data_IF_057041977895
#
_entry.id   IF_057041977895
#
_cell.length_a   1.000
_cell.length_b   1.000
_cell.length_c   1.000
_cell.angle_alpha   90.00
_cell.angle_beta   90.00
_cell.angle_gamma   90.00
#
_symmetry.space_group_name_H-M   'P 1'
#
loop_
_entity.id
_entity.type
_entity.pdbx_description
1 polymer ?
#
# COMPACT_ATOMS: atom_id res chain seq x y z
N UNK A 1 -5.12 -22.47 -27.49
CA UNK A 1 -3.96 -21.57 -26.81
C UNK A 1 -4.94 -20.10 -26.72
N UNK A 2 -4.37 -19.56 -25.11
CA UNK A 2 -4.72 -18.31 -25.09
C UNK A 2 -4.47 -17.37 -25.09
N UNK A 3 -5.32 -17.05 -26.59
CA UNK A 3 -4.60 -15.72 -27.05
C UNK A 3 -5.79 -14.64 -26.59
N UNK A 4 -5.40 -13.61 -26.26
CA UNK A 4 -5.86 -11.71 -25.86
C UNK A 4 -6.94 -11.98 -27.70
N UNK A 5 -8.39 -12.21 -27.16
CA UNK A 5 -9.66 -12.13 -28.59
C UNK A 5 -10.21 -10.64 -28.62
N UNK A 6 -9.78 -10.04 -27.37
CA UNK A 6 -10.50 -8.79 -27.08
C UNK A 6 -10.53 -7.83 -25.40
N UNK A 7 -10.39 -6.72 -26.04
CA UNK A 7 -9.96 -5.71 -24.52
C UNK A 7 -10.96 -4.70 -24.60
N UNK A 8 -11.85 -4.95 -23.55
CA UNK A 8 -12.76 -3.39 -23.03
C UNK A 8 -12.54 -2.96 -21.84
N UNK A 9 -12.63 -1.86 -21.87
CA UNK A 9 -12.26 -1.02 -20.30
C UNK A 9 -13.22 -0.06 -20.00
N UNK A 10 -13.91 0.33 -19.02
CA UNK A 10 -14.86 1.44 -18.67
C UNK A 10 -14.32 2.30 -17.83
N UNK A 11 -14.94 3.13 -17.26
CA UNK A 11 -14.38 4.08 -16.43
C UNK A 11 -16.02 3.45 -15.28
N UNK A 12 -14.97 3.34 -13.69
CA UNK A 12 -16.09 3.41 -12.68
C UNK A 12 -15.68 4.46 -11.88
N UNK A 13 -16.23 3.91 -10.42
CA UNK A 13 -15.67 4.46 -9.20
C UNK A 13 -15.45 3.79 -8.28
N UNK A 14 -14.13 4.82 -7.98
CA UNK A 14 -13.35 4.39 -6.49
C UNK A 14 -14.24 4.65 -5.47
N UNK A 15 -13.68 4.20 -4.26
CA UNK A 15 -14.36 4.17 -2.90
C UNK A 15 -14.56 5.92 -2.18
N UNK A 16 -14.11 7.04 -3.10
CA UNK A 16 -14.30 7.99 -2.60
C UNK A 16 -15.27 8.64 -3.80
N UNK A 17 -15.47 8.18 -4.61
CA UNK A 17 -16.69 8.16 -5.58
C UNK A 17 -15.73 9.17 -6.51
N UNK A 18 -14.52 9.16 -7.19
CA UNK A 18 -13.92 9.59 -8.19
C UNK A 18 -13.85 8.70 -9.22
N UNK A 19 -13.92 8.81 -10.53
CA UNK A 19 -13.35 8.17 -11.43
C UNK A 19 -12.64 7.39 -11.28
N UNK A 20 -12.04 6.08 -12.03
CA UNK A 20 -10.97 4.76 -12.11
C UNK A 20 -11.60 4.31 -13.59
N UNK A 21 -10.09 3.62 -13.67
CA UNK A 21 -10.74 2.53 -15.08
C UNK A 21 -10.50 1.08 -14.69
N UNK A 22 -11.38 0.25 -15.26
CA UNK A 22 -11.78 -0.99 -14.95
C UNK A 22 -11.57 -1.76 -16.48
N UNK A 23 -10.54 -2.92 -16.62
CA UNK A 23 -10.45 -3.30 -17.90
C UNK A 23 -10.76 -4.73 -17.78
N UNK A 24 -11.36 -5.50 -19.14
CA UNK A 24 -11.67 -6.78 -19.49
C UNK A 24 -11.14 -7.11 -20.33
N UNK A 25 -10.07 -8.41 -20.10
CA UNK A 25 -9.14 -8.90 -21.07
C UNK A 25 -9.88 -10.22 -21.58
N UNK A 26 -10.55 -10.53 -22.71
CA UNK A 26 -11.17 -11.75 -22.98
C UNK A 26 -10.22 -12.59 -23.80
N UNK A 27 -10.05 -13.84 -23.96
CA UNK A 27 -9.21 -14.94 -24.24
C UNK A 27 -10.33 -15.63 -25.72
N UNK A 28 -9.85 -16.64 -26.48
CA UNK A 28 -9.93 -17.35 -27.88
C UNK A 28 -10.96 -18.15 -27.18
N UNK A 29 -10.96 -18.65 -26.01
CA UNK A 29 -11.36 -19.93 -24.91
C UNK A 29 -12.82 -19.33 -24.70
N UNK A 30 -13.37 -17.97 -24.50
CA UNK A 30 -13.90 -17.30 -23.83
C UNK A 30 -13.85 -17.34 -22.38
N UNK A 31 -12.81 -17.27 -21.80
CA UNK A 31 -11.96 -16.78 -20.14
C UNK A 31 -11.37 -15.56 -20.64
N UNK A 32 -12.12 -14.60 -18.95
CA UNK A 32 -11.50 -13.28 -19.21
C UNK A 32 -10.85 -13.05 -17.95
N UNK A 33 -10.15 -12.21 -17.79
CA UNK A 33 -9.29 -11.08 -16.78
C UNK A 33 -9.89 -9.71 -16.26
N UNK A 34 -10.47 -9.47 -15.23
CA UNK A 34 -10.88 -8.16 -14.63
C UNK A 34 -10.02 -7.86 -13.80
N UNK A 35 -9.73 -6.15 -13.95
CA UNK A 35 -9.24 -5.58 -13.08
C UNK A 35 -9.49 -4.25 -12.64
N UNK A 36 -9.57 -3.55 -11.59
CA UNK A 36 -9.71 -1.73 -11.50
C UNK A 36 -8.57 -1.67 -10.69
N UNK A 37 -8.38 0.16 -10.87
CA UNK A 37 -6.57 0.56 -10.81
C UNK A 37 -7.53 1.36 -9.63
N UNK A 38 -6.33 0.98 -8.65
CA UNK A 38 -6.62 2.32 -7.18
C UNK A 38 -6.30 3.22 -7.76
N UNK A 39 -6.14 4.73 -6.95
CA UNK A 39 -5.79 5.89 -7.12
C UNK A 39 -5.60 6.98 -5.86
N UNK A 40 -4.21 7.12 -5.89
CA UNK A 40 -4.05 8.00 -4.90
C UNK A 40 -4.97 9.25 -4.08
N UNK A 41 -4.45 9.93 -3.30
CA UNK A 41 -4.87 11.24 -2.70
C UNK A 41 -3.79 12.01 -3.07
N UNK A 42 -2.49 11.44 -2.30
CA UNK A 42 -1.03 12.17 -2.51
C UNK A 42 -0.63 11.26 -3.17
N UNK A 43 0.36 12.20 -3.93
CA UNK A 43 0.69 11.47 -4.95
C UNK A 43 2.59 11.86 -4.63
N UNK A 44 3.34 10.37 -4.48
CA UNK A 44 5.09 11.50 -4.07
C UNK A 44 5.30 12.03 -6.08
N UNK A 45 5.93 13.05 -6.21
CA UNK A 45 6.68 13.92 -7.00
C UNK A 45 7.23 12.83 -8.49
N UNK A 46 8.04 11.30 -8.13
CA UNK A 46 8.09 10.40 -8.92
C UNK A 46 7.32 9.43 -9.13
N UNK A 47 6.14 9.16 -8.71
CA UNK A 47 4.94 8.66 -9.22
C UNK A 47 4.81 8.22 -10.98
N UNK A 48 4.43 7.46 -11.53
CA UNK A 48 4.01 7.43 -13.00
C UNK A 48 2.23 7.87 -12.48
N UNK A 49 2.39 8.52 -14.11
CA UNK A 49 1.05 9.50 -14.46
C UNK A 49 0.07 8.60 -14.36
N UNK A 50 -0.92 9.03 -13.42
CA UNK A 50 -2.49 8.74 -13.40
C UNK A 50 -3.18 9.77 -14.61
N UNK A 51 -3.43 8.88 -15.83
CA UNK A 51 -4.05 10.01 -16.68
C UNK A 51 -5.37 10.58 -16.19
N UNK A 52 -6.11 11.77 -16.52
CA UNK A 52 -6.71 12.35 -15.79
C UNK A 52 -7.46 13.06 -17.46
N UNK A 53 -8.39 13.24 -17.48
CA UNK A 53 -9.20 14.49 -18.64
C UNK A 53 -8.77 15.36 -18.15
N UNK A 54 -9.20 16.51 -16.92
CA UNK A 54 -9.34 17.25 -17.09
C UNK A 54 -10.77 18.44 -17.18
N UNK A 55 -10.68 19.64 -17.79
CA UNK A 55 -12.18 20.01 -17.71
C UNK A 55 -12.98 20.08 -16.65
N UNK A 56 -14.70 19.96 -16.97
CA UNK A 56 -15.41 20.31 -15.77
C UNK A 56 -16.06 18.61 -15.08
N UNK A 57 -16.09 18.01 -16.13
CA UNK A 57 -16.69 16.50 -15.75
C UNK A 57 -15.79 16.27 -14.53
N UNK A 58 -16.57 15.52 -13.66
CA UNK A 58 -16.20 15.04 -12.53
C UNK A 58 -15.12 15.86 -11.53
N UNK A 59 -14.60 17.39 -11.65
CA UNK A 59 -14.15 18.36 -11.39
C UNK A 59 -13.03 17.84 -12.06
N UNK A 60 -12.69 17.56 -12.84
CA UNK A 60 -11.54 16.91 -14.21
C UNK A 60 -10.98 15.90 -13.47
N UNK A 61 -11.59 14.84 -12.98
CA UNK A 61 -10.84 14.08 -12.27
C UNK A 61 -11.52 12.63 -12.99
N UNK A 62 -12.13 12.95 -14.64
CA UNK A 62 -12.37 11.64 -15.14
C UNK A 62 -11.46 10.89 -16.24
N UNK A 63 -11.63 9.70 -16.41
CA UNK A 63 -10.29 8.91 -16.85
C UNK A 63 -10.75 8.34 -18.25
N UNK A 64 -11.69 9.41 -19.07
CA UNK A 64 -12.22 8.83 -20.50
C UNK A 64 -10.93 8.70 -21.34
N UNK A 65 -10.19 9.51 -21.35
CA UNK A 65 -8.40 8.94 -21.87
C UNK A 65 -8.03 8.11 -21.39
N UNK A 66 -7.75 7.51 -20.81
CA UNK A 66 -7.18 6.19 -20.33
C UNK A 66 -8.14 5.12 -21.41
N UNK A 67 -9.34 5.46 -20.71
CA UNK A 67 -10.17 4.50 -21.49
C UNK A 67 -10.20 4.19 -22.84
N UNK A 68 -10.02 5.47 -23.62
CA UNK A 68 -9.57 5.77 -25.15
C UNK A 68 -8.13 4.86 -25.32
N UNK A 69 -7.56 4.90 -24.79
CA UNK A 69 -6.19 4.57 -24.95
C UNK A 69 -6.00 2.82 -24.50
N UNK A 70 -6.33 2.66 -23.86
CA UNK A 70 -6.84 0.66 -23.68
C UNK A 70 -7.31 0.75 -25.20
N UNK A 71 -8.63 1.28 -25.27
CA UNK A 71 -9.36 0.56 -26.59
C UNK A 71 -8.82 0.98 -27.80
N UNK A 72 -8.17 2.17 -28.33
CA UNK A 72 -7.59 2.68 -29.62
C UNK A 72 -6.30 2.46 -29.72
N UNK A 73 -5.40 2.47 -28.84
CA UNK A 73 -3.78 2.23 -28.82
C UNK A 73 -3.47 1.16 -27.86
N UNK A 74 -3.99 0.73 -27.62
CA UNK A 74 -2.98 -0.60 -26.15
C UNK A 74 -3.82 -1.75 -27.07
N UNK A 75 -4.71 -1.64 -27.06
CA UNK A 75 -5.48 -3.18 -27.92
C UNK A 75 -5.00 -3.63 -28.63
N UNK A 76 -5.11 -2.91 -30.15
CA UNK A 76 -4.66 -3.27 -30.91
C UNK A 76 -3.50 -3.73 -30.98
N UNK A 77 -2.19 -3.56 -30.43
CA UNK A 77 -1.13 -3.46 -30.27
C UNK A 77 -0.94 -5.68 -29.76
N UNK A 78 -2.01 -5.85 -28.71
CA UNK A 78 -1.40 -6.66 -28.18
C UNK A 78 -2.51 -8.07 -28.08
N UNK A 79 -3.97 -7.65 -28.91
CA UNK A 79 -4.98 -8.78 -29.42
C UNK A 79 -3.94 -9.44 -30.30
N UNK A 80 -4.08 -11.35 -29.87
CA UNK A 80 -3.78 -11.76 -30.90
C UNK A 80 -2.34 -12.83 -29.83
N UNK A 81 -1.93 -12.17 -28.80
CA UNK A 81 -0.65 -12.39 -28.31
C UNK A 81 -1.35 -13.33 -27.11
N UNK A 82 -0.29 -13.91 -26.86
CA UNK A 82 -1.24 -15.45 -25.95
C UNK A 82 -0.52 -14.61 -24.34
N UNK A 83 -1.57 -14.56 -23.39
CA UNK A 83 -2.30 -13.94 -22.19
C UNK A 83 -1.01 -14.85 -20.91
N UNK A 84 -0.42 -16.02 -21.47
CA UNK A 84 0.67 -15.85 -20.78
C UNK A 84 2.26 -15.09 -20.83
N UNK A 85 2.27 -14.48 -21.99
CA UNK A 85 3.48 -13.91 -22.23
C UNK A 85 3.44 -12.44 -21.98
N UNK A 86 3.33 -12.27 -19.87
CA UNK A 86 2.98 -11.33 -19.46
C UNK A 86 4.17 -10.29 -19.45
N UNK A 87 5.15 -10.24 -19.59
CA UNK A 87 6.48 -9.55 -19.68
C UNK A 87 6.35 -8.97 -20.77
N UNK A 88 5.95 -10.04 -22.28
CA UNK A 88 6.11 -9.28 -23.53
C UNK A 88 4.84 -7.90 -23.62
N UNK A 89 3.95 -8.55 -23.21
CA UNK A 89 2.73 -7.63 -23.04
C UNK A 89 2.64 -6.38 -22.62
N UNK A 90 3.43 -6.19 -21.02
CA UNK A 90 3.77 -4.92 -20.29
C UNK A 90 4.72 -4.20 -21.26
N UNK A 91 5.57 -4.63 -21.70
CA UNK A 91 7.47 -4.03 -22.54
C UNK A 91 6.47 -3.43 -23.61
N UNK A 92 5.37 -4.18 -24.63
CA UNK A 92 5.00 -3.67 -26.01
C UNK A 92 4.18 -2.47 -25.13
N UNK A 93 3.16 -2.37 -24.28
CA UNK A 93 2.66 -1.04 -23.67
C UNK A 93 3.47 0.27 -22.40
N UNK A 94 4.87 0.09 -22.33
CA UNK A 94 5.52 0.91 -21.68
C UNK A 94 5.98 1.69 -22.96
N UNK A 95 7.02 0.41 -23.75
CA UNK A 95 7.39 0.93 -25.39
C UNK A 95 6.33 2.03 -26.16
N UNK A 96 5.13 1.40 -25.88
CA UNK A 96 3.79 2.66 -26.82
C UNK A 96 3.87 3.79 -26.12
N UNK A 97 3.69 3.73 -24.91
CA UNK A 97 3.60 5.14 -23.95
C UNK A 97 5.58 6.02 -24.11
N UNK A 98 6.34 4.87 -24.28
CA UNK A 98 7.74 5.95 -24.75
C UNK A 98 8.02 7.30 -24.20
N UNK A 99 7.34 7.55 -23.10
CA UNK A 99 7.89 8.58 -21.32
C UNK A 99 8.43 7.53 -20.26
N UNK A 100 9.35 8.19 -19.58
CA UNK A 100 9.82 7.36 -17.82
C UNK A 100 8.78 7.32 -17.10
N UNK A 101 7.47 7.95 -17.07
CA UNK A 101 6.78 7.98 -16.07
C UNK A 101 5.35 7.23 -16.83
N UNK A 102 4.95 7.05 -17.83
CA UNK A 102 4.13 6.66 -18.94
C UNK A 102 2.60 7.59 -18.85
N UNK A 103 3.11 8.98 -19.40
CA UNK A 103 2.83 10.10 -19.64
C UNK A 103 1.71 10.14 -20.86
N UNK A 104 1.67 9.19 -21.71
CA UNK A 104 1.32 9.37 -22.74
C UNK A 104 0.14 8.81 -22.69
N UNK A 105 0.25 7.40 -22.32
CA UNK A 105 -0.84 6.63 -21.93
C UNK A 105 -1.71 6.45 -20.49
N UNK A 106 -0.85 6.87 -19.69
CA UNK A 106 -1.12 6.80 -18.50
C UNK A 106 -0.94 5.69 -17.67
N UNK A 107 -0.32 5.58 -16.36
CA UNK A 107 -0.02 4.54 -15.75
C UNK A 107 -1.40 3.63 -15.48
N UNK A 108 -2.61 4.30 -15.24
CA UNK A 108 -4.09 3.77 -14.85
C UNK A 108 -4.07 2.75 -16.09
N UNK A 109 -4.42 3.15 -17.66
CA UNK A 109 -4.00 2.44 -18.33
C UNK A 109 -3.68 1.14 -18.96
N UNK A 110 -2.30 1.57 -18.87
CA UNK A 110 -1.06 0.23 -18.50
C UNK A 110 -1.68 -0.75 -17.90
N UNK A 111 -1.27 -0.39 -16.03
CA UNK A 111 -1.76 -1.10 -15.08
C UNK A 111 -2.86 -2.15 -15.30
N UNK A 112 -4.41 -1.02 -15.52
CA UNK A 112 -5.64 -1.90 -15.78
C UNK A 112 -5.47 -3.08 -16.64
N UNK A 113 -4.82 -2.84 -18.02
CA UNK A 113 -4.55 -3.96 -18.80
C UNK A 113 -3.84 -5.20 -18.43
N UNK A 114 -2.28 -4.83 -17.55
CA UNK A 114 -1.14 -5.54 -17.08
C UNK A 114 -2.02 -6.57 -16.15
N UNK A 115 -2.62 -6.53 -15.55
CA UNK A 115 -3.76 -7.13 -14.22
C UNK A 115 -4.52 -7.73 -14.85
N UNK A 116 -5.55 -7.27 -15.85
CA UNK A 116 -6.22 -8.15 -16.51
C UNK A 116 -6.13 -9.37 -17.07
N UNK A 117 -4.54 -9.11 -17.98
CA UNK A 117 -3.88 -10.09 -18.70
C UNK A 117 -3.60 -11.09 -17.61
N UNK A 118 -2.96 -10.58 -16.61
CA UNK A 118 -2.70 -11.94 -15.36
C UNK A 118 -4.16 -12.82 -14.82
N UNK A 119 -4.73 -12.24 -14.37
CA UNK A 119 -6.31 -12.69 -14.27
C UNK A 119 -6.65 -13.61 -15.13
N UNK A 120 -6.64 -12.90 -16.82
CA UNK A 120 -7.17 -14.14 -17.45
C UNK A 120 -6.16 -14.75 -18.02
N UNK A 121 -5.21 -15.19 -17.67
CA UNK A 121 -3.87 -16.30 -17.42
C UNK A 121 -4.35 -16.82 -16.33
N UNK A 122 -4.73 -16.50 -15.43
CA UNK A 122 -4.61 -17.17 -14.35
C UNK A 122 -5.59 -18.17 -14.30
N UNK A 123 -6.96 -17.67 -15.05
CA UNK A 123 -8.31 -18.25 -14.73
C UNK A 123 -8.44 -19.30 -16.11
N UNK A 124 -7.30 -18.82 -17.36
CA UNK A 124 -7.26 -20.26 -18.25
C UNK A 124 -6.64 -21.39 -17.55
N UNK A 125 -5.38 -21.10 -16.86
CA UNK A 125 -4.91 -22.11 -15.84
C UNK A 125 -5.85 -22.99 -14.92
N UNK A 126 -6.83 -22.46 -14.44
CA UNK A 126 -7.92 -22.77 -13.54
C UNK A 126 -7.40 -22.44 -11.90
N UNK A 127 -6.25 -21.41 -11.82
CA UNK A 127 -5.39 -21.50 -11.12
C UNK A 127 -6.23 -20.15 -10.01
N UNK A 128 -5.42 -19.85 -9.19
CA UNK A 128 -5.80 -18.93 -7.84
C UNK A 128 -4.98 -17.87 -8.48
N UNK A 129 -4.92 -16.67 -8.47
CA UNK A 129 -3.82 -15.49 -9.26
C UNK A 129 -2.60 -15.54 -8.17
N UNK A 130 -2.66 -15.42 -7.09
CA UNK A 130 -1.67 -15.47 -6.46
C UNK A 130 -0.88 -17.51 -6.48
N UNK A 131 -1.37 -18.44 -6.62
CA UNK A 131 -0.56 -19.56 -7.20
C UNK A 131 0.01 -19.49 -9.41
N UNK A 132 -0.96 -18.39 -9.95
CA UNK A 132 -0.26 -18.29 -10.73
C UNK A 132 0.81 -17.72 -10.79
N UNK A 133 0.97 -16.70 -10.02
CA UNK A 133 1.81 -15.56 -10.19
C UNK A 133 3.52 -15.45 -9.03
N UNK A 134 3.10 -16.27 -8.21
CA UNK A 134 3.88 -17.14 -6.93
C UNK A 134 4.33 -18.55 -7.24
N UNK A 135 3.78 -19.05 -7.92
CA UNK A 135 4.09 -20.62 -8.16
C UNK A 135 3.95 -22.01 -6.86
N UNK A 136 4.41 -22.46 -6.95
CA UNK A 136 4.38 -23.30 -5.84
C UNK A 136 4.37 -23.31 -4.33
N UNK A 137 5.35 -22.35 -4.08
CA UNK A 137 5.95 -21.78 -3.14
C UNK A 137 4.69 -20.47 -2.47
N UNK A 138 3.78 -19.68 -3.45
CA UNK A 138 3.28 -18.87 -2.55
C UNK A 138 2.52 -19.31 -1.29
N UNK A 139 2.86 -19.53 -0.28
CA UNK A 139 1.60 -19.85 0.81
C UNK A 139 1.91 -18.74 2.17
N UNK A 140 2.95 -17.87 1.99
CA UNK A 140 3.12 -16.86 3.14
C UNK A 140 1.87 -15.74 3.75
N UNK A 141 1.68 -15.69 4.47
CA UNK A 141 -0.20 -15.15 4.80
C UNK A 141 0.85 -13.73 5.35
N UNK A 142 0.11 -12.54 4.88
CA UNK A 142 0.61 -11.10 5.70
C UNK A 142 0.64 -11.13 6.73
N UNK A 143 1.31 -10.42 7.72
CA UNK A 143 0.57 -9.31 9.03
C UNK A 143 0.26 -8.28 8.08
N UNK A 144 -1.35 -8.36 9.03
CA UNK A 144 -1.65 -6.98 8.34
C UNK A 144 -0.99 -5.79 8.85
N UNK A 145 -1.04 -4.74 8.49
CA UNK A 145 -0.71 -3.12 9.04
C UNK A 145 -2.26 -2.84 9.11
N UNK A 146 -3.10 -2.37 9.98
CA UNK A 146 -4.32 -1.91 10.12
C UNK A 146 -4.31 -0.46 10.48
N UNK A 147 -4.37 0.40 9.38
CA UNK A 147 -4.31 1.85 9.68
C UNK A 147 -5.81 2.12 10.96
N UNK A 148 -6.16 2.28 11.80
CA UNK A 148 -6.83 2.42 12.87
C UNK A 148 -6.99 4.34 13.13
N UNK A 149 -6.20 4.61 13.18
CA UNK A 149 -6.28 6.61 13.55
C UNK A 149 -5.68 6.97 12.20
N UNK A 150 -6.34 8.30 11.70
CA UNK A 150 -5.78 8.61 10.46
C UNK A 150 -5.79 10.47 11.54
N UNK A 151 -4.36 11.06 10.52
CA UNK A 151 -4.05 12.24 10.56
C UNK A 151 -3.38 13.16 9.10
N UNK A 152 -2.83 13.63 9.83
CA UNK A 152 -1.89 14.42 8.54
C UNK A 152 -3.16 14.62 7.01
N UNK A 153 -2.67 14.77 6.01
CA UNK A 153 -3.57 14.61 4.98
C UNK A 153 -5.00 13.75 4.90
N UNK A 154 -4.82 13.07 5.31
CA UNK A 154 -6.36 12.16 5.30
C UNK A 154 -7.25 11.93 6.67
N UNK A 155 -6.98 13.24 7.35
CA UNK A 155 -7.96 13.96 8.12
C UNK A 155 -8.28 14.77 8.12
N UNK A 156 -8.98 15.74 8.72
CA UNK A 156 -9.42 17.17 9.99
C UNK A 156 -8.44 16.73 11.16
N UNK A 157 -8.12 16.01 11.61
CA UNK A 157 -7.71 15.77 12.73
C UNK A 157 -6.25 16.84 12.87
N UNK A 158 -6.17 17.72 13.87
CA UNK A 158 -4.66 18.01 14.43
C UNK A 158 -3.51 17.62 14.58
N UNK A 159 -3.18 16.21 14.18
CA UNK A 159 -2.11 15.51 14.09
C UNK A 159 -1.42 15.50 12.80
N UNK A 160 0.33 15.46 13.00
CA UNK A 160 0.97 15.43 11.98
C UNK A 160 1.22 14.07 10.81
N UNK A 161 1.04 13.39 11.69
CA UNK A 161 1.06 11.75 11.01
C UNK A 161 0.26 11.47 10.39
N UNK A 162 0.59 10.72 9.58
CA UNK A 162 -0.88 10.62 8.50
C UNK A 162 -1.30 9.38 8.79
N UNK A 163 -0.52 8.34 9.48
CA UNK A 163 -1.52 6.98 9.56
C UNK A 163 -0.92 6.40 11.23
N UNK A 164 -1.53 5.53 12.02
CA UNK A 164 -1.29 4.78 13.17
C UNK A 164 -1.83 3.14 13.00
N UNK A 165 -0.89 2.43 13.47
CA UNK A 165 -1.23 1.52 12.80
C UNK A 165 -1.40 0.11 13.92
N UNK A 166 -2.02 -0.90 14.07
CA UNK A 166 -1.67 -1.65 14.71
C UNK A 166 -1.38 -2.93 13.89
N UNK A 167 -0.61 -4.03 14.80
CA UNK A 167 -0.16 -4.95 13.73
C UNK A 167 0.21 -6.02 14.82
N UNK A 168 -1.46 -7.27 14.44
CA UNK A 168 -0.75 -8.14 16.06
C UNK A 168 -0.03 -9.26 15.12
N UNK A 169 0.93 -9.53 15.83
CA UNK A 169 1.93 -10.15 15.73
C UNK A 169 2.33 -11.43 15.81
N UNK A 170 1.80 -11.98 16.69
CA UNK A 170 1.77 -12.98 17.47
C UNK A 170 0.05 -13.85 17.90
N UNK A 171 -0.21 -14.18 16.24
CA UNK A 171 -1.23 -15.48 15.92
C UNK A 171 -0.82 -16.36 15.10
N UNK A 172 -1.14 -17.43 15.36
CA UNK A 172 -1.11 -19.18 14.79
C UNK A 172 -1.20 -19.11 13.43
N UNK A 173 -2.38 -17.58 12.55
CA UNK A 173 -2.97 -17.84 11.47
C UNK A 173 -3.35 -16.14 11.07
N UNK A 174 -3.65 -16.26 9.81
CA UNK A 174 -4.01 -14.88 9.32
C UNK A 174 -5.42 -14.52 9.90
N UNK A 175 -6.62 -15.45 9.92
CA UNK A 175 -7.38 -15.39 10.39
C UNK A 175 -7.57 -15.07 12.24
N UNK A 176 -6.81 -15.46 12.59
CA UNK A 176 -6.54 -15.05 14.05
C UNK A 176 -6.28 -14.00 14.28
N UNK A 177 -4.80 -13.44 13.54
CA UNK A 177 -4.77 -11.78 13.64
C UNK A 177 -5.35 -11.27 13.15
N UNK A 178 -6.34 -11.20 12.41
CA UNK A 178 -7.12 -10.62 11.57
C UNK A 178 -8.71 -10.33 13.04
N UNK A 179 -9.04 -11.42 13.71
CA UNK A 179 -9.80 -11.88 14.57
C UNK A 179 -9.41 -10.35 15.59
N UNK A 180 -7.91 -10.75 16.25
CA UNK A 180 -7.40 -9.59 17.30
C UNK A 180 -7.44 -8.10 16.88
N UNK A 181 -7.02 -8.32 15.73
CA UNK A 181 -7.06 -6.29 15.25
C UNK A 181 -8.34 -5.85 15.10
N UNK A 182 -9.59 -6.57 14.47
CA UNK A 182 -10.73 -6.23 14.55
C UNK A 182 -11.32 -6.55 16.25
N UNK A 183 -11.04 -6.70 17.13
CA UNK A 183 -10.86 -6.63 18.40
C UNK A 183 -10.27 -5.55 19.03
N UNK A 184 -9.28 -5.65 18.67
CA UNK A 184 -8.82 -4.15 19.18
C UNK A 184 -9.17 -2.86 18.62
N UNK A 185 -9.75 -3.05 17.10
CA UNK A 185 -10.75 -1.55 16.72
C UNK A 185 -11.35 -0.96 17.47
N UNK A 186 -12.46 -2.07 17.49
CA UNK A 186 -13.97 -2.20 18.50
C UNK A 186 -13.52 -1.71 20.03
N UNK A 187 -12.32 -2.12 20.62
CA UNK A 187 -12.36 -1.38 22.25
C UNK A 187 -11.84 0.23 21.69
N UNK A 188 -10.57 0.18 20.65
CA UNK A 188 -10.80 1.58 20.27
C UNK A 188 -11.84 2.78 19.72
N UNK A 189 -12.88 2.13 19.47
CA UNK A 189 -14.14 2.75 18.87
C UNK A 189 -14.90 2.89 20.18
N UNK A 190 -14.95 2.02 21.55
CA UNK A 190 -15.18 2.15 22.81
C UNK A 190 -14.40 3.39 23.28
N UNK A 191 -13.40 3.41 23.56
CA UNK A 191 -12.67 4.33 24.10
C UNK A 191 -12.75 5.52 23.71
N UNK A 192 -12.88 5.86 22.37
CA UNK A 192 -12.86 6.99 21.67
C UNK A 192 -14.52 7.64 22.06
N UNK A 193 -15.43 6.96 22.00
CA UNK A 193 -16.82 7.27 22.46
C UNK A 193 -17.19 7.84 24.19
N UNK A 194 -15.79 6.81 24.55
CA UNK A 194 -15.77 7.30 26.23
C UNK A 194 -15.20 8.86 26.89
N UNK A 195 -14.06 8.75 25.75
CA UNK A 195 -13.77 10.48 25.76
C UNK A 195 -14.50 11.34 24.99
N UNK A 196 -15.41 11.20 24.24
CA UNK A 196 -16.26 12.15 23.65
C UNK A 196 -15.67 12.61 22.66
N UNK A 197 -15.02 11.97 21.77
CA UNK A 197 -14.42 11.96 20.53
C UNK A 197 -15.22 11.43 19.36
N UNK A 198 -14.74 11.97 18.01
CA UNK A 198 -15.32 11.21 17.14
C UNK A 198 -15.16 10.23 16.78
N UNK A 199 -15.75 9.11 16.84
CA UNK A 199 -15.88 7.68 15.79
C UNK A 199 -16.13 7.74 14.08
N UNK A 200 -16.14 8.92 13.81
CA UNK A 200 -16.23 8.46 12.20
C UNK A 200 -14.93 8.47 11.69
N UNK A 201 -15.16 7.73 10.65
CA UNK A 201 -13.57 6.86 9.54
C UNK A 201 -13.45 7.72 8.68
N UNK A 202 -12.26 7.78 8.02
CA UNK A 202 -11.47 8.54 7.24
C UNK A 202 -11.40 7.73 5.76
N UNK A 203 -10.86 7.76 4.64
CA UNK A 203 -11.02 6.94 3.37
C UNK A 203 -10.55 5.43 3.78
N UNK A 204 -9.98 5.30 4.72
CA UNK A 204 -9.20 4.11 4.77
C UNK A 204 -9.30 3.31 5.67
N UNK A 205 -10.57 3.69 6.42
CA UNK A 205 -11.36 3.30 7.65
C UNK A 205 -11.29 3.19 9.11
N UNK A 206 -9.73 3.71 9.17
CA UNK A 206 -9.73 4.51 10.76
C UNK A 206 -10.07 5.68 10.97
N UNK A 207 -10.63 5.80 12.39
CA UNK A 207 -10.63 6.72 13.23
C UNK A 207 -9.96 8.46 12.91
N UNK A 208 -10.82 9.28 12.86
CA UNK A 208 -9.98 10.61 12.78
C UNK A 208 -10.50 11.45 13.68
N UNK A 209 -10.18 11.45 15.15
CA UNK A 209 -10.09 12.21 16.50
C UNK A 209 -9.59 13.29 16.44
N UNK A 210 -9.95 14.33 17.09
CA UNK A 210 -9.13 15.33 17.50
C UNK A 210 -8.70 14.94 19.15
N UNK A 211 -7.19 14.68 18.48
CA UNK A 211 -6.30 14.22 19.56
C UNK A 211 -5.51 15.13 20.00
N UNK A 212 -4.97 14.97 20.96
CA UNK A 212 -3.70 16.56 21.62
C UNK A 212 -2.26 16.60 21.07
N UNK A 213 -2.11 15.44 20.45
CA UNK A 213 -1.08 15.34 19.36
C UNK A 213 -0.61 13.49 18.97
N UNK A 214 0.71 13.21 18.46
CA UNK A 214 1.17 11.87 18.47
C UNK A 214 1.21 10.61 19.33
N UNK A 215 1.79 11.54 20.51
CA UNK A 215 2.03 10.81 21.48
C UNK A 215 0.21 10.77 22.32
N UNK A 216 -1.08 11.28 22.32
CA UNK A 216 -1.97 10.95 22.81
C UNK A 216 -2.63 10.17 21.76
N UNK A 217 -2.23 10.05 20.64
CA UNK A 217 -3.26 8.89 19.41
C UNK A 217 -2.24 7.68 20.21
N UNK A 218 -0.85 7.74 20.39
CA UNK A 218 -0.42 6.37 21.02
C UNK A 218 -0.83 5.76 22.15
N UNK A 219 -0.76 6.26 23.32
CA UNK A 219 -1.12 6.34 24.38
C UNK A 219 -2.91 5.90 24.28
N UNK A 220 -3.66 6.30 23.75
CA UNK A 220 -4.66 5.71 23.10
C UNK A 220 -4.91 4.25 22.19
N UNK A 221 -3.71 4.08 21.43
CA UNK A 221 -3.69 2.76 21.16
C UNK A 221 -3.15 1.67 22.33
N UNK A 222 -2.43 1.62 22.58
CA UNK A 222 -1.90 0.88 24.08
C UNK A 222 -3.02 0.63 24.77
N UNK A 223 -3.83 1.89 25.13
CA UNK A 223 -4.92 1.49 26.06
C UNK A 223 -6.37 0.52 25.15
N UNK A 224 -6.03 0.63 24.06
CA UNK A 224 -7.13 -0.36 23.41
C UNK A 224 -6.85 -1.69 22.95
N UNK A 225 -5.48 -1.28 22.75
CA UNK A 225 -4.48 -3.05 23.12
C UNK A 225 -5.00 -3.67 24.46
N UNK A 226 -4.73 -3.16 25.60
CA UNK A 226 -4.72 -3.49 26.83
C UNK A 226 -6.34 -3.71 27.00
N UNK A 227 -7.27 -2.87 26.61
CA UNK A 227 -8.97 -3.37 26.83
C UNK A 227 -9.32 -4.51 25.98
N UNK A 228 -8.42 -5.11 25.13
CA UNK A 228 -8.86 -5.76 24.20
C UNK A 228 -8.53 -7.10 24.95
N UNK A 229 -7.75 -7.30 25.97
CA UNK A 229 -7.05 -8.11 26.71
C UNK A 229 -5.68 -8.94 25.89
N UNK A 230 -4.56 -7.62 25.31
CA UNK A 230 -4.09 -8.33 24.67
C UNK A 230 -2.40 -7.16 25.42
N UNK A 231 -1.35 -7.75 24.79
CA UNK A 231 0.26 -6.85 25.58
C UNK A 231 0.42 -6.28 24.17
N UNK A 232 0.75 -4.96 24.34
CA UNK A 232 1.28 -3.79 23.77
C UNK A 232 2.80 -4.41 23.53
N UNK A 233 3.54 -4.67 22.40
CA UNK A 233 5.16 -4.69 22.39
C UNK A 233 5.31 -6.33 22.47
N UNK A 234 4.17 -7.17 22.71
CA UNK A 234 4.02 -8.92 22.45
C UNK A 234 2.87 -9.18 21.56
N UNK A 235 1.95 -9.21 21.70
CA UNK A 235 0.69 -9.44 21.09
C UNK A 235 1.01 -8.72 20.27
N UNK A 236 0.43 -7.44 19.85
CA UNK A 236 0.59 -6.02 19.06
C UNK A 236 1.68 -5.40 18.96
N UNK A 237 2.55 -4.77 17.59
CA UNK A 237 3.46 -4.09 17.62
C UNK A 237 2.73 -3.05 17.39
N UNK A 238 2.92 -1.89 16.61
CA UNK A 238 2.74 -0.14 16.08
C UNK A 238 3.53 -0.27 15.01
N UNK A 239 2.98 0.46 13.85
CA UNK A 239 3.70 1.52 12.83
C UNK A 239 3.08 2.51 12.67
N UNK A 240 3.99 3.76 12.19
CA UNK A 240 3.61 4.85 11.84
C UNK A 240 3.73 5.03 10.02
N UNK A 241 2.51 5.84 9.96
CA UNK A 241 3.14 6.26 8.49
C UNK A 241 2.94 8.07 8.40
N UNK A 242 4.43 8.69 8.63
CA UNK A 242 4.27 9.94 8.94
C UNK A 242 4.22 11.01 7.46
N UNK A 243 4.05 10.58 5.97
CA UNK A 243 3.93 11.41 5.50
C UNK A 243 4.79 12.23 5.41
N UNK A 244 6.18 12.61 6.10
CA UNK A 244 7.01 13.42 6.01
C UNK A 244 7.07 14.74 4.99
N UNK A 245 7.04 13.93 3.72
CA UNK A 245 6.85 15.39 2.24
C UNK A 245 5.58 16.39 2.80
N UNK A 246 4.41 15.96 3.32
CA UNK A 246 3.43 17.13 3.45
C UNK A 246 3.15 17.82 4.46
N UNK A 247 4.76 17.47 5.28
CA UNK A 247 4.93 19.08 6.25
C UNK A 247 6.71 19.46 6.39
N UNK A 248 7.31 19.07 5.27
CA UNK A 248 8.87 19.24 5.13
C UNK A 248 8.62 20.57 4.47
N UNK A 249 9.41 21.60 4.81
CA UNK A 249 9.47 23.40 4.29
C UNK A 249 10.52 24.11 4.50
N UNK A 250 11.33 24.51 3.35
CA UNK A 250 12.36 25.16 3.86
C UNK A 250 13.58 24.82 4.49
N UNK A 251 13.56 23.39 4.67
CA UNK A 251 14.61 22.56 5.39
C UNK A 251 14.12 21.91 6.16
N UNK A 252 13.09 22.16 7.33
CA UNK A 252 12.55 21.98 8.12
C UNK A 252 11.77 21.17 8.00
N UNK A 253 11.05 20.08 9.23
CA UNK A 253 9.50 19.33 9.21
C UNK A 253 8.69 19.84 10.39
N UNK A 254 8.05 20.76 9.15
CA UNK A 254 7.20 21.98 10.25
C UNK A 254 5.72 21.52 10.63
N UNK A 255 5.56 20.52 11.63
CA UNK A 255 4.37 19.99 12.29
C UNK A 255 2.93 21.02 12.40
N UNK A 256 3.37 22.51 12.74
CA UNK A 256 2.31 23.60 12.53
C UNK A 256 1.74 23.31 11.55
N UNK A 257 1.61 22.96 10.76
CA UNK A 257 0.99 22.59 9.04
C UNK A 257 -0.53 21.91 9.78
N UNK A 258 -0.30 21.09 10.32
CA UNK A 258 -1.18 20.36 10.76
C UNK A 258 -1.38 20.59 12.11
N UNK A 259 -0.71 20.53 13.27
CA UNK A 259 -1.32 21.33 14.38
C UNK A 259 -1.03 22.28 15.24
N UNK A 260 -0.98 22.87 14.14
CA UNK A 260 -1.41 24.47 14.24
C UNK A 260 -0.43 25.53 15.68
N UNK A 261 -0.28 26.89 15.91
CA UNK A 261 0.66 27.06 16.50
C UNK A 261 1.53 26.31 17.37
N UNK A 262 1.13 25.08 17.71
CA UNK A 262 1.57 24.09 19.24
C UNK A 262 2.54 22.93 18.33
N UNK A 263 2.60 23.01 17.05
CA UNK A 263 3.36 22.18 16.50
C UNK A 263 4.30 22.87 16.09
N UNK A 264 5.49 21.31 16.46
CA UNK A 264 6.51 21.88 17.00
C UNK A 264 7.68 21.97 15.44
N UNK A 265 8.63 22.27 14.67
CA UNK A 265 9.20 23.29 13.79
C UNK A 265 10.59 22.20 13.82
N UNK A 266 11.04 21.64 13.28
CA UNK A 266 12.33 20.40 13.42
C UNK A 266 13.17 20.66 12.43
N UNK A 267 14.38 20.77 12.90
CA UNK A 267 15.46 20.27 11.79
C UNK A 267 15.81 18.54 11.97
N UNK A 268 16.39 18.55 10.65
CA UNK A 268 16.47 17.03 9.85
C UNK A 268 16.87 15.97 11.62
N UNK A 269 18.52 16.43 12.26
CA UNK A 269 18.51 15.61 13.52
C UNK A 269 17.49 15.69 14.36
N UNK A 270 16.73 16.73 14.81
CA UNK A 270 15.46 17.02 15.51
C UNK A 270 14.46 15.76 15.14
N UNK A 271 13.85 15.61 14.03
CA UNK A 271 13.16 14.72 13.59
C UNK A 271 13.76 13.60 13.68
N UNK A 272 14.93 13.23 13.18
CA UNK A 272 15.60 11.88 13.50
C UNK A 272 15.69 11.62 15.27
N UNK A 273 16.08 12.62 15.91
CA UNK A 273 16.17 12.24 17.31
C UNK A 273 14.41 11.92 17.72
N UNK A 274 13.58 12.89 16.97
CA UNK A 274 12.16 12.38 17.94
C UNK A 274 11.66 11.43 17.73
N UNK A 275 11.71 10.56 15.97
CA UNK A 275 11.00 9.03 15.64
C UNK A 275 12.07 8.42 16.58
N UNK A 276 13.42 8.36 16.79
CA UNK A 276 14.19 7.65 17.98
C UNK A 276 13.74 7.60 19.29
N UNK A 277 13.18 8.27 19.91
CA UNK A 277 12.26 8.64 21.02
C UNK A 277 10.99 7.79 21.16
N UNK A 278 10.29 7.85 20.24
CA UNK A 278 9.25 7.34 20.10
C UNK A 278 9.10 5.93 19.88
N UNK A 279 10.14 5.35 19.25
CA UNK A 279 10.32 4.13 19.25
C UNK A 279 11.28 3.59 20.73
N UNK A 280 11.72 4.52 21.44
CA UNK A 280 11.85 3.70 22.77
C UNK A 280 10.86 3.68 23.69
N UNK A 281 9.42 4.85 23.37
CA UNK A 281 8.55 4.96 24.49
C UNK A 281 7.29 4.20 24.50
N UNK A 282 7.41 3.31 22.52
CA UNK A 282 6.17 2.73 22.04
C UNK A 282 6.59 1.79 21.65
N UNK A 283 5.72 0.46 21.73
CA UNK A 283 6.00 -0.66 20.97
C UNK A 283 5.90 -0.20 18.70
N UNK A 284 6.85 0.55 18.77
CA UNK A 284 7.11 1.03 17.25
C UNK A 284 7.95 0.22 16.38
N UNK A 285 7.51 -0.90 15.46
CA UNK A 285 8.43 -1.67 14.95
C UNK A 285 8.47 -1.21 13.57
N UNK A 286 7.82 -0.51 13.07
CA UNK A 286 8.23 0.21 11.84
C UNK A 286 8.04 1.39 11.33
N UNK A 287 8.33 2.35 10.60
CA UNK A 287 8.13 3.72 10.10
C UNK A 287 8.11 3.85 8.78
N UNK A 288 7.09 4.00 7.93
CA UNK A 288 7.05 4.83 6.99
C UNK A 288 7.07 6.20 6.87
N UNK A 289 7.83 6.67 5.58
CA UNK A 289 8.07 7.69 5.37
C UNK A 289 8.45 8.97 6.11
N UNK A 290 9.55 8.18 7.22
CA UNK A 290 9.64 9.20 8.51
C UNK A 290 10.16 10.70 8.26
N UNK A 291 10.89 10.62 6.98
CA UNK A 291 11.80 11.91 6.30
C UNK A 291 11.19 12.24 5.08
N UNK A 292 11.30 12.99 4.36
CA UNK A 292 11.19 13.92 3.07
C UNK A 292 11.29 13.01 1.99
N UNK A 293 10.97 12.77 1.01
CA UNK A 293 11.35 11.87 -0.48
C UNK A 293 12.42 12.03 -1.12
N UNK A 294 13.08 13.54 -1.04
CA UNK A 294 14.14 13.59 -1.44
C UNK A 294 15.30 14.05 -0.34
N UNK A 295 15.04 14.31 0.77
CA UNK A 295 15.85 14.07 2.20
C UNK A 295 16.65 12.78 2.01
N UNK A 296 17.63 12.67 1.41
CA UNK A 296 18.17 11.11 0.91
C UNK A 296 19.27 11.22 2.55
N UNK A 297 19.78 12.34 3.01
CA UNK A 297 20.75 12.74 4.06
C UNK A 297 20.30 12.24 5.47
N UNK A 298 18.73 12.92 5.88
CA UNK A 298 17.60 12.40 6.70
C UNK A 298 17.49 11.31 7.00
N UNK A 299 17.30 10.21 5.48
CA UNK A 299 16.53 8.98 5.52
C UNK A 299 18.25 8.21 6.01
N UNK A 300 19.40 8.76 5.31
CA UNK A 300 20.48 8.01 6.04
C UNK A 300 20.76 8.17 7.22
N UNK A 301 20.89 9.16 7.96
CA UNK A 301 20.77 9.39 9.52
C UNK A 301 19.90 8.91 10.59
N UNK A 302 18.53 8.51 9.91
CA UNK A 302 17.25 7.75 10.54
C UNK A 302 17.45 6.63 10.29
N UNK A 303 18.27 5.31 9.34
CA UNK A 303 18.58 4.63 8.81
C UNK A 303 19.40 3.98 9.93
N UNK A 304 20.85 4.85 9.93
CA UNK A 304 22.63 4.78 11.04
C UNK A 304 21.61 4.60 12.70
N UNK A 305 20.36 5.29 12.34
CA UNK A 305 19.97 5.74 14.49
C UNK A 305 19.43 4.69 14.73
N UNK A 306 18.13 3.85 13.97
CA UNK A 306 17.00 3.27 14.35
C UNK A 306 17.08 2.10 12.95
N UNK A 307 17.69 2.16 11.91
CA UNK A 307 17.46 1.17 11.46
C UNK A 307 17.59 -1.00 11.52
N UNK A 308 18.02 -0.75 12.42
CA UNK A 308 19.35 -2.35 13.14
C UNK A 308 17.82 -2.87 13.90
N UNK A 309 17.09 -2.11 14.46
CA UNK A 309 16.11 -2.23 15.46
C UNK A 309 14.60 -1.76 14.83
N UNK A 310 14.56 -1.01 13.83
CA UNK A 310 12.98 -0.90 13.39
C UNK A 310 12.75 -0.71 11.58
N UNK A 311 11.73 -1.55 11.14
CA UNK A 311 11.61 -1.23 10.00
C UNK A 311 11.72 0.56 9.18
N UNK A 312 12.54 0.52 8.42
CA UNK A 312 12.27 1.78 7.90
C UNK A 312 12.11 1.67 5.87
N UNK A 313 10.15 2.06 5.64
CA UNK A 313 9.85 2.02 4.81
C UNK A 313 9.74 2.94 3.94
N UNK A 314 10.26 2.88 2.52
CA UNK A 314 10.55 4.38 2.02
C UNK A 314 9.26 4.10 0.94
N UNK A 315 7.65 4.82 1.04
CA UNK A 315 6.66 4.48 -0.09
C UNK A 315 7.11 6.11 -1.16
N UNK A 316 7.02 7.46 -0.75
CA UNK A 316 7.66 8.63 -1.96
C UNK A 316 8.75 7.94 -2.11
N UNK A 317 9.75 7.73 -0.75
CA UNK A 317 11.11 8.06 -1.37
C UNK A 317 11.42 6.84 -2.22
N UNK A 318 10.54 5.72 -2.75
CA UNK A 318 10.97 4.41 -3.52
C UNK A 318 9.97 4.18 -4.45
N UNK A 319 8.72 4.65 -4.42
CA UNK A 319 7.69 4.92 -5.49
C UNK A 319 7.64 3.68 -6.03
N UNK A 320 7.62 2.57 -5.54
CA UNK A 320 7.93 1.25 -6.42
C UNK A 320 9.29 1.16 -7.48
N UNK A 321 9.92 1.97 -8.19
CA UNK A 321 10.50 2.29 -8.60
C UNK A 321 11.79 1.80 -8.19
N UNK A 322 12.67 0.57 -9.21
CA UNK A 322 13.64 -0.15 -9.12
C UNK A 322 15.18 0.74 -9.26
N UNK A 323 15.01 2.26 -9.75
CA UNK A 323 16.35 2.87 -9.65
C UNK A 323 16.58 3.78 -8.65
N UNK A 324 15.05 4.01 -8.31
CA UNK A 324 15.43 4.73 -6.97
C UNK A 324 15.31 3.77 -5.66
N UNK A 325 15.25 2.65 -5.54
CA UNK A 325 15.50 1.66 -4.72
C UNK A 325 16.78 0.88 -4.71
N UNK A 326 17.40 0.80 -6.08
CA UNK A 326 19.15 0.77 -6.55
C UNK A 326 19.88 1.79 -5.41
N UNK A 327 19.73 2.97 -5.57
CA UNK A 327 19.74 4.06 -4.72
C UNK A 327 19.95 3.69 -3.69
N UNK A 328 18.68 3.10 -2.90
CA UNK A 328 18.71 3.34 -1.76
C UNK A 328 19.22 2.03 -1.06
N UNK A 329 19.51 1.10 -1.47
CA UNK A 329 20.04 -0.09 -1.73
C UNK A 329 21.69 0.16 -1.90
N UNK A 330 22.00 0.71 -2.38
CA UNK A 330 23.77 1.13 -2.60
C UNK A 330 24.50 2.09 -1.69
N UNK A 331 23.29 3.12 -1.26
CA UNK A 331 23.57 4.37 -0.17
C UNK A 331 23.37 3.70 1.39
N UNK A 332 22.71 2.35 1.36
CA UNK A 332 22.37 2.15 2.75
C UNK A 332 20.94 2.55 3.72
N UNK A 333 19.96 3.07 2.54
CA UNK A 333 19.07 3.97 2.90
C UNK A 333 18.14 3.22 3.19
N UNK A 334 16.96 3.19 4.36
CA UNK A 334 16.09 2.13 4.73
C UNK A 334 16.05 1.16 4.91
N UNK A 335 15.39 0.03 4.41
CA UNK A 335 15.11 -1.15 4.69
C UNK A 335 14.35 -2.12 4.58
N UNK A 336 13.29 -1.48 3.66
CA UNK A 336 11.85 -2.07 3.72
C UNK A 336 11.29 -0.87 2.52
N UNK A 337 10.78 -1.27 1.15
CA UNK A 337 9.45 -0.86 0.55
C UNK A 337 8.67 -0.94 0.48
N UNK A 338 7.70 0.00 0.50
CA UNK A 338 6.24 -0.02 0.18
C UNK A 338 5.75 -0.19 -1.16
N UNK A 339 5.11 -1.28 -1.46
CA UNK A 339 4.75 -1.65 -3.19
C UNK A 339 2.91 -1.20 -3.34
N UNK A 340 3.25 0.31 -4.46
CA UNK A 340 1.85 0.29 -4.48
C UNK A 340 2.07 0.07 -6.49
N UNK A 341 1.04 -0.54 -6.44
CA UNK A 341 1.22 -1.26 -8.04
C UNK A 341 1.00 -0.60 -9.10
N UNK A 342 0.32 0.88 -8.63
CA UNK A 342 -0.63 2.26 -9.65
C UNK A 342 0.84 3.37 -9.66
N UNK A 343 1.82 2.77 -8.35
CA UNK A 343 2.96 4.11 -8.65
C UNK A 343 3.85 3.84 -9.65
N UNK A 344 3.98 2.84 -10.36
CA UNK A 344 4.72 2.33 -11.33
C UNK A 344 4.41 1.35 -12.64
N UNK A 345 2.85 1.48 -12.26
CA UNK A 345 1.76 1.19 -13.41
C UNK A 345 1.48 -0.13 -14.20
N UNK A 346 2.98 -1.55 -13.75
CA UNK A 346 2.75 -3.00 -14.49
C UNK A 346 2.97 -3.85 -13.80
N UNK A 347 2.70 -4.93 -13.74
CA UNK A 347 2.92 -6.12 -12.55
C UNK A 347 4.34 -6.15 -13.39
N UNK A 348 4.88 -6.47 -14.09
CA UNK A 348 5.94 -6.85 -14.42
C UNK A 348 6.97 -5.56 -14.06
N UNK A 349 7.40 -4.46 -13.56
CA UNK A 349 7.67 -3.62 -12.73
C UNK A 349 8.19 -3.80 -11.04
N UNK A 350 6.26 -3.96 -11.29
CA UNK A 350 6.27 -3.93 -9.49
C UNK A 350 6.40 -5.27 -9.05
N UNK A 351 7.01 -6.48 -9.74
CA UNK A 351 7.55 -8.00 -9.72
C UNK A 351 9.18 -7.76 -9.54
N UNK A 352 9.63 -7.04 -10.47
CA UNK A 352 10.93 -6.41 -10.49
C UNK A 352 11.15 -5.91 -9.13
N UNK A 353 10.43 -4.93 -8.53
CA UNK A 353 10.67 -3.89 -7.33
C UNK A 353 10.78 -5.07 -6.25
N UNK A 354 9.84 -5.91 -6.15
CA UNK A 354 9.31 -6.64 -4.82
C UNK A 354 10.91 -7.65 -4.85
N UNK A 355 11.22 -8.36 -5.98
CA UNK A 355 12.19 -8.97 -6.00
C UNK A 355 13.54 -8.71 -5.83
N UNK A 356 13.96 -7.27 -6.55
CA UNK A 356 15.12 -6.45 -6.18
C UNK A 356 15.07 -6.21 -4.53
N UNK A 357 14.03 -5.73 -3.84
CA UNK A 357 14.51 -5.33 -2.64
C UNK A 357 14.42 -7.25 -1.30
N UNK A 358 14.10 -8.51 -1.97
CA UNK A 358 13.98 -9.38 -1.01
C UNK A 358 15.45 -9.73 -1.81
N UNK A 359 16.24 -9.97 -2.55
CA UNK A 359 17.54 -10.23 -2.83
C UNK A 359 18.51 -9.14 -1.72
N UNK A 360 17.98 -7.89 -1.36
CA UNK A 360 18.95 -6.98 -1.39
C UNK A 360 18.31 -6.82 0.36
N UNK A 361 17.85 -7.81 0.81
CA UNK A 361 17.58 -8.11 2.22
C UNK A 361 16.24 -7.14 2.65
N UNK A 362 15.88 -5.90 1.82
CA UNK A 362 14.99 -5.50 2.41
C UNK A 362 13.66 -6.39 2.42
N UNK A 363 12.87 -5.86 3.46
CA UNK A 363 11.74 -6.26 3.37
C UNK A 363 10.57 -5.58 2.49
N UNK A 364 9.15 -6.08 1.94
CA UNK A 364 8.08 -5.22 0.77
C UNK A 364 6.97 -5.53 1.54
N UNK A 365 6.45 -4.38 1.50
CA UNK A 365 5.07 -4.59 2.44
C UNK A 365 4.16 -4.02 1.17
N UNK A 366 3.21 -5.34 0.85
CA UNK A 366 2.06 -4.94 -0.43
C UNK A 366 1.09 -3.71 0.11
N UNK A 367 1.07 -2.56 -0.77
CA UNK A 367 0.06 -1.75 -0.33
C UNK A 367 -1.39 -1.33 -0.91
N UNK A 368 -2.44 -0.58 -0.35
CA UNK A 368 -3.35 0.03 -1.33
C UNK A 368 -3.00 1.36 -1.64
N UNK A 369 -4.53 2.27 -1.70
CA UNK A 369 -4.27 3.08 -2.19
C UNK A 369 -5.61 4.44 -1.12
N UNK A 370 -5.02 5.23 -1.03
CA UNK A 370 -6.78 5.78 -0.22
C UNK A 370 -8.15 5.72 -1.26
N UNK A 371 -7.65 5.60 -2.52
CA UNK A 371 -8.96 5.31 -3.52
C UNK A 371 -8.84 4.42 -3.73
N UNK A 372 -9.71 2.95 -3.79
CA UNK A 372 -9.73 1.79 -3.95
C UNK A 372 -11.08 1.56 -4.30
N UNK A 373 -11.33 0.03 -4.78
CA UNK A 373 -12.44 -0.52 -5.28
C UNK A 373 -12.48 -1.85 -4.60
N UNK A 374 -13.40 -2.68 -5.09
CA UNK A 374 -13.84 -3.75 -4.38
C UNK A 374 -12.55 -5.06 -5.28
N UNK A 375 -11.59 -4.65 -5.64
CA UNK A 375 -10.68 -5.25 -6.42
C UNK A 375 -9.62 -5.99 -5.23
N UNK A 376 -9.30 -7.00 -5.08
CA UNK A 376 -8.27 -7.42 -3.80
C UNK A 376 -7.16 -8.01 -4.79
N UNK A 377 -6.39 -8.01 -5.93
CA UNK A 377 -5.44 -7.84 -6.41
C UNK A 377 -4.31 -8.55 -5.37
N UNK A 378 -3.97 -6.89 -4.83
CA UNK A 378 -2.96 -6.54 -4.03
C UNK A 378 -2.97 -7.42 -2.85
N UNK A 379 -3.87 -8.25 -2.40
CA UNK A 379 -3.88 -9.21 -1.59
C UNK A 379 -3.44 -10.63 -1.98
N UNK A 380 -3.51 -11.02 -3.61
CA UNK A 380 -3.02 -12.16 -3.93
C UNK A 380 -1.40 -12.12 -4.57
N UNK A 381 -0.98 -10.68 -4.50
CA UNK A 381 0.78 -10.37 -4.90
C UNK A 381 0.63 -10.32 -3.51
N UNK A 382 0.56 -10.39 -2.47
CA UNK A 382 1.20 -10.19 -1.34
C UNK A 382 1.59 -11.81 -0.63
N UNK A 383 0.85 -12.77 -1.11
CA UNK A 383 1.08 -14.37 -1.21
C UNK A 383 1.75 -14.45 -2.01
N UNK A 384 1.36 -14.40 -3.22
CA UNK A 384 2.08 -14.49 -4.47
C UNK A 384 3.68 -14.33 -4.23
N UNK A 385 4.02 -13.25 -4.06
CA UNK A 385 5.50 -12.86 -3.51
C UNK A 385 6.14 -13.12 -2.12
N UNK A 386 5.00 -13.66 -0.87
CA UNK A 386 5.21 -13.86 0.28
C UNK A 386 5.79 -12.76 0.93
N UNK A 387 5.60 -11.72 0.55
CA UNK A 387 5.82 -10.40 1.40
C UNK A 387 5.64 -10.19 2.42
N UNK A 388 5.20 -11.12 3.57
CA UNK A 388 4.97 -11.32 4.70
C UNK A 388 4.27 -9.95 5.60
N UNK A 389 4.18 -9.02 4.81
CA UNK A 389 3.46 -7.49 5.32
C UNK A 389 2.04 -7.03 4.41
N UNK A 390 1.19 -6.55 4.47
CA UNK A 390 -0.18 -6.25 3.94
C UNK A 390 -0.24 -4.43 4.44
N UNK A 391 -0.53 -3.80 3.63
CA UNK A 391 -1.26 -2.26 4.37
C UNK A 391 -2.18 -2.24 3.40
N UNK A 392 -3.35 -2.46 4.25
CA UNK A 392 -4.61 -2.28 3.51
C UNK A 392 -5.68 -1.70 4.19
N UNK A 393 -5.15 -0.33 4.97
CA UNK A 393 -6.60 -0.08 5.82
C UNK A 393 -7.46 -0.68 7.16
N UNK A 394 -8.28 -0.42 7.61
CA UNK A 394 -8.60 -0.82 8.66
C UNK A 394 -9.99 -2.04 8.38
N UNK A 395 -10.25 -2.03 9.75
CA UNK A 395 -10.85 -3.13 9.35
C UNK A 395 -12.60 -2.58 9.07
N UNK A 396 -12.92 -1.51 8.74
CA UNK A 396 -13.97 -0.79 8.18
C UNK A 396 -13.71 -0.58 6.46
N UNK A 397 -14.92 -0.21 5.67
CA UNK A 397 -15.13 -0.16 4.65
C UNK A 397 -15.11 -1.03 3.87
N UNK A 398 -16.20 -1.62 2.63
CA UNK A 398 -15.87 -2.89 2.00
C UNK A 398 -14.90 -2.40 1.16
N UNK A 399 -13.95 -1.84 0.46
CA UNK A 399 -13.00 -1.59 -0.71
C UNK A 399 -11.46 -1.90 0.53
N UNK A 400 -11.68 -2.08 1.95
CA UNK A 400 -10.38 -2.18 2.84
C UNK A 400 -10.82 -3.64 3.03
N UNK A 401 -11.66 -4.36 3.60
CA UNK A 401 -12.55 -5.42 3.59
C UNK A 401 -12.71 -6.63 2.76
N UNK A 402 -12.43 -6.17 1.61
CA UNK A 402 -12.39 -6.75 0.17
C UNK A 402 -10.95 -7.72 0.18
N UNK A 403 -9.96 -7.07 0.29
CA UNK A 403 -8.40 -7.48 0.65
C UNK A 403 -8.07 -8.65 1.60
N UNK A 404 -8.97 -8.53 2.33
CA UNK A 404 -8.76 -9.46 4.15
C UNK A 404 -9.76 -10.23 3.86
N UNK A 405 -10.90 -10.33 3.28
CA UNK A 405 -11.26 -11.41 3.10
C UNK A 405 -11.11 -12.14 1.53
N UNK A 406 -10.12 -11.75 0.79
CA UNK A 406 -9.76 -12.28 -0.07
C UNK A 406 -8.78 -13.29 0.75
N UNK A 407 -7.70 -12.75 1.65
CA UNK A 407 -7.02 -13.05 2.23
C UNK A 407 -6.90 -14.74 3.25
N UNK A 408 -8.03 -14.09 4.06
CA UNK A 408 -9.11 -15.58 4.42
C UNK A 408 -9.51 -16.74 3.15
N UNK A 409 -9.82 -16.31 2.48
CA UNK A 409 -10.03 -17.60 0.99
C UNK A 409 -8.79 -18.11 0.78
N UNK A 410 -7.53 -17.23 0.88
CA UNK A 410 -6.78 -17.81 0.33
C UNK A 410 -5.82 -18.48 1.08
N UNK A 411 -6.39 -18.31 2.79
CA UNK A 411 -5.85 -19.30 3.78
C UNK A 411 -6.22 -20.31 3.94
N UNK A 412 -8.10 -20.36 3.98
CA UNK A 412 -8.76 -21.52 3.50
C UNK A 412 -8.40 -22.37 2.21
N UNK A 413 -8.06 -21.92 1.17
CA UNK A 413 -7.57 -22.95 -0.20
C UNK A 413 -6.49 -23.27 0.30
N UNK A 414 -5.36 -22.78 1.09
CA UNK A 414 -3.69 -23.38 0.78
C UNK A 414 -3.95 -24.39 3.07
N UNK A 415 -5.02 -24.54 3.62
CA UNK A 415 -4.68 -25.37 4.43
C UNK A 415 -4.12 -24.48 5.44
N UNK A 416 -3.34 -26.31 5.70
CA UNK A 416 -2.51 -27.00 6.41
C UNK A 416 -0.98 -26.08 5.90
N UNK A 417 -0.75 -25.84 4.67
CA UNK A 417 0.50 -25.41 4.13
C UNK A 417 0.19 -23.79 4.25
N UNK A 418 -0.45 -23.31 4.89
CA UNK A 418 -0.52 -21.81 5.08
C UNK A 418 0.41 -21.46 6.15
N UNK A 419 1.64 -20.67 5.62
CA UNK A 419 2.53 -19.73 6.73
C UNK A 419 1.88 -18.75 7.14
N UNK A 420 2.01 -18.32 8.19
CA UNK A 420 1.89 -17.05 9.19
C UNK A 420 3.05 -16.62 10.06
N UNK A 421 3.90 -15.63 9.21
CA UNK A 421 5.39 -15.42 10.01
C UNK A 421 5.11 -14.68 10.94
N UNK A 422 4.05 -13.80 11.74
CA UNK A 422 3.66 -12.49 12.45
C UNK A 422 5.24 -12.46 12.88
N UNK A 423 5.80 -12.04 13.97
CA UNK A 423 6.83 -10.86 13.77
C UNK A 423 8.29 -11.48 13.24
N UNK A 424 8.51 -12.62 12.77
CA UNK A 424 9.29 -12.97 12.13
C UNK A 424 9.74 -12.48 10.65
N UNK A 425 8.31 -12.04 9.80
CA UNK A 425 8.35 -10.91 8.93
C UNK A 425 9.36 -9.85 9.00
N UNK A 426 9.84 -9.17 10.01
CA UNK A 426 10.29 -7.99 10.35
C UNK A 426 11.87 -8.40 10.27
N UNK A 427 12.62 -8.04 9.28
CA UNK A 427 14.12 -8.19 9.26
C UNK A 427 14.96 -7.42 10.06
N UNK A 428 14.36 -7.20 11.64
CA UNK A 428 15.22 -6.25 12.71
C UNK A 428 15.68 -7.03 13.84
N UNK A 429 16.70 -6.44 14.38
CA UNK A 429 17.26 -6.83 15.80
C UNK A 429 15.80 -6.84 16.95
N UNK A 430 15.96 -7.62 17.89
CA UNK A 430 14.75 -7.45 18.70
C UNK A 430 15.92 -7.03 20.28
#
# INVERSE_FOLDING_TARGET
MSYISFIEARQILDSRGNPTIEVDVFTESGVFGRAAVPSGASTGEHEAVELRDGGSEYLGKGVLKAVENVREVIAPEIVGISVFEQNLIDSIMIELDGTPNKGNLGANAILGVSLAVAKAAANELKLPLYKYIGGVNANTLPVPMMNVINGGSHSDAPIAFQEFMIMPVKADSFSHALRKGTEVFHSLKSILKGRGLSTAVGDEGGFAPTFAGTEDALDTLLQAVEKAGYRPGDDFMFALDCASSEFYKDGYYDYRKFEGDKGACRTREEQVSYLAELTRKYPIISIEDGMQENDWEGWKLLTEKIGDRVQLVGDDLFVTNVERLSRGIKENTANSILVKVNQIGSLSETLDAVQMAQHNRYTSVMSHRSGETEDATIADLAVACNCGQIKTGSASRSDRMAKYNQLLRIEEALGDTAYFPGIDTFKVRR
#
